data_IF_705302775552
#
_entry.id   IF_705302775552
#
_cell.length_a   1.000
_cell.length_b   1.000
_cell.length_c   1.000
_cell.angle_alpha   90.00
_cell.angle_beta   90.00
_cell.angle_gamma   90.00
#
_symmetry.space_group_name_H-M   'P 1'
#
loop_
_entity.id
_entity.type
_entity.pdbx_description
1 polymer ?
#
# COMPACT_ATOMS: atom_id res chain seq x y z
N UNK A 1 19.25 -3.97 -13.35
CA UNK A 1 19.12 -4.18 -12.07
C UNK A 1 18.60 -2.77 -11.40
N UNK A 2 19.15 -1.66 -11.54
CA UNK A 2 19.15 -0.54 -10.99
C UNK A 2 18.10 -0.03 -11.06
N UNK A 3 17.24 0.16 -12.15
CA UNK A 3 15.81 0.40 -12.14
C UNK A 3 14.74 -0.62 -11.61
N UNK A 4 14.80 -1.57 -11.81
CA UNK A 4 13.71 -2.29 -11.35
C UNK A 4 14.08 -2.12 -9.66
N UNK A 5 15.02 -2.03 -8.75
CA UNK A 5 15.27 -1.77 -7.39
C UNK A 5 14.34 -0.33 -7.11
N UNK A 6 14.77 0.90 -7.93
CA UNK A 6 14.25 2.40 -7.83
C UNK A 6 12.58 2.12 -7.28
N UNK A 7 11.90 0.87 -8.19
CA UNK A 7 10.50 1.14 -8.05
C UNK A 7 10.16 0.48 -6.70
N UNK A 8 11.00 -0.32 -6.23
CA UNK A 8 10.74 -0.66 -4.70
C UNK A 8 10.90 -0.08 -3.47
N UNK A 9 11.44 0.50 -3.92
CA UNK A 9 12.15 1.54 -3.27
C UNK A 9 11.18 2.48 -3.30
N UNK A 10 10.36 2.94 -4.23
CA UNK A 10 8.84 3.61 -4.31
C UNK A 10 7.78 3.49 -3.26
N UNK A 11 8.00 1.92 -3.93
CA UNK A 11 6.54 1.29 -3.15
C UNK A 11 7.03 1.19 -1.72
N UNK A 12 8.07 0.89 -0.88
CA UNK A 12 8.88 0.82 0.23
C UNK A 12 8.57 2.28 1.35
N UNK A 13 8.64 3.21 0.04
CA UNK A 13 8.67 4.87 0.91
C UNK A 13 6.96 4.74 1.05
N UNK A 14 6.21 4.50 -0.14
CA UNK A 14 4.82 4.74 -0.07
C UNK A 14 4.31 3.91 0.84
N UNK A 15 4.62 2.45 1.49
CA UNK A 15 4.33 2.02 2.48
C UNK A 15 4.80 2.34 4.01
N UNK A 16 5.46 2.82 3.62
CA UNK A 16 6.09 3.54 5.16
C UNK A 16 5.08 4.88 5.72
N UNK A 17 5.03 6.01 5.04
CA UNK A 17 4.38 6.87 4.74
C UNK A 17 2.91 6.50 5.28
N UNK A 18 2.36 5.40 4.67
CA UNK A 18 1.16 4.88 4.79
C UNK A 18 0.97 4.17 6.54
N UNK A 19 1.85 3.78 6.75
CA UNK A 19 2.25 3.31 8.31
C UNK A 19 2.06 4.96 9.28
N UNK A 20 2.50 5.33 9.02
CA UNK A 20 2.84 6.93 9.76
C UNK A 20 1.40 7.06 9.85
N UNK A 21 0.92 7.55 8.74
CA UNK A 21 -0.54 8.36 8.50
C UNK A 21 -1.49 7.53 9.14
N UNK A 22 -1.56 6.36 9.22
CA UNK A 22 -2.52 5.72 10.17
C UNK A 22 -2.32 5.50 11.51
N UNK A 23 -1.01 5.26 11.85
CA UNK A 23 -0.75 5.40 13.13
C UNK A 23 -0.46 6.53 13.98
N UNK A 24 -0.35 8.02 13.24
CA UNK A 24 -0.90 9.18 13.73
C UNK A 24 -2.24 9.17 13.57
N UNK A 25 -2.96 8.59 12.96
CA UNK A 25 -4.47 8.62 13.06
C UNK A 25 -5.30 8.31 14.45
N UNK A 26 -4.64 7.34 15.32
CA UNK A 26 -5.28 6.60 16.34
C UNK A 26 -4.69 7.93 17.63
N UNK A 27 -4.31 9.13 17.13
CA UNK A 27 -3.82 10.07 17.89
C UNK A 27 -3.93 11.09 18.05
N UNK A 28 -4.50 11.29 16.55
CA UNK A 28 -4.74 12.44 16.42
C UNK A 28 -6.18 13.16 16.39
N UNK A 29 -7.15 12.12 15.99
CA UNK A 29 -8.84 12.23 16.53
C UNK A 29 -9.60 12.64 15.36
N UNK A 30 -10.36 13.07 15.29
CA UNK A 30 -11.93 12.66 14.08
C UNK A 30 -11.12 13.95 12.85
N UNK A 31 -10.69 14.99 13.54
CA UNK A 31 -10.58 16.03 12.13
C UNK A 31 -9.02 15.32 11.31
N UNK A 32 -8.64 14.05 11.71
CA UNK A 32 -7.31 13.73 10.88
C UNK A 32 -8.11 12.96 10.04
N UNK A 33 -8.99 12.31 10.39
CA UNK A 33 -9.93 10.99 9.79
C UNK A 33 -10.90 11.90 8.04
N UNK A 34 -11.78 12.93 8.79
CA UNK A 34 -12.23 13.58 8.46
C UNK A 34 -10.71 14.48 6.94
N UNK A 35 -9.60 14.99 7.24
CA UNK A 35 -8.90 15.50 6.29
C UNK A 35 -8.44 14.28 5.23
N UNK A 36 -8.34 12.94 5.93
CA UNK A 36 -7.55 12.24 5.11
C UNK A 36 -8.88 11.06 4.11
N UNK A 37 -10.43 11.66 4.27
CA UNK A 37 -11.11 11.65 3.28
C UNK A 37 -12.29 10.35 3.58
N UNK A 38 -12.21 9.92 5.05
CA UNK A 38 -12.21 8.93 5.67
C UNK A 38 -13.85 9.25 5.38
N UNK A 39 -14.46 7.74 5.62
CA UNK A 39 -16.14 7.39 5.32
C UNK A 39 -16.58 8.45 6.64
N UNK A 40 -18.00 8.39 6.78
CA UNK A 40 -18.78 9.45 7.55
C UNK A 40 -18.83 8.53 8.60
N UNK A 41 -19.04 7.15 8.74
CA UNK A 41 -19.01 6.36 9.72
C UNK A 41 -17.62 5.83 10.51
N UNK A 42 -16.43 6.49 10.28
CA UNK A 42 -15.20 6.49 10.64
C UNK A 42 -14.78 7.80 11.26
N UNK A 43 -15.53 8.60 11.06
CA UNK A 43 -14.93 9.82 11.49
C UNK A 43 -15.69 10.51 12.60
N UNK A 44 -17.54 9.45 12.53
CA UNK A 44 -18.35 9.62 13.93
C UNK A 44 -17.96 8.52 14.59
N UNK A 45 -17.56 7.52 14.22
CA UNK A 45 -16.66 6.81 14.93
C UNK A 45 -15.54 7.53 16.08
N UNK A 46 -15.24 8.06 15.25
CA UNK A 46 -13.44 8.67 16.15
C UNK A 46 -14.13 9.04 17.22
N UNK A 47 -15.41 10.28 16.44
CA UNK A 47 -15.93 11.06 17.67
C UNK A 47 -16.31 10.63 18.45
N UNK A 48 -17.28 9.68 18.61
CA UNK A 48 -18.08 8.78 19.91
C UNK A 48 -16.98 8.07 20.54
N UNK A 49 -16.17 7.93 20.22
CA UNK A 49 -14.54 7.04 21.17
C UNK A 49 -14.74 5.73 20.82
N UNK A 50 -15.10 5.22 19.63
CA UNK A 50 -15.91 3.46 19.33
C UNK A 50 -14.90 3.13 18.48
N UNK A 51 -14.49 1.76 19.10
CA UNK A 51 -13.68 1.05 18.45
C UNK A 51 -13.26 0.66 17.05
N UNK A 52 -14.30 2.02 16.27
CA UNK A 52 -13.94 1.36 15.12
C UNK A 52 -13.23 1.78 13.87
N UNK A 53 -12.94 2.94 13.79
CA UNK A 53 -11.71 4.06 13.71
C UNK A 53 -10.51 3.55 14.15
N UNK A 54 -10.38 3.41 15.68
CA UNK A 54 -9.11 2.88 15.97
C UNK A 54 -8.45 1.51 15.25
N UNK A 55 -9.25 0.57 15.44
CA UNK A 55 -9.25 -0.70 14.52
C UNK A 55 -9.03 -0.67 13.52
N UNK A 56 -9.84 -0.10 12.84
CA UNK A 56 -9.34 0.24 10.77
C UNK A 56 -8.74 0.76 11.03
N UNK A 57 -7.87 1.67 11.69
CA UNK A 57 -6.67 2.74 11.10
C UNK A 57 -5.97 1.15 11.71
N UNK A 58 -5.24 0.78 12.76
CA UNK A 58 -4.53 -0.56 13.14
C UNK A 58 -4.15 -1.69 12.02
N UNK A 59 -5.34 -1.73 11.31
CA UNK A 59 -5.47 -2.65 10.42
C UNK A 59 -4.68 -1.98 8.92
N UNK A 60 -5.42 -0.96 8.82
CA UNK A 60 -4.58 -0.64 7.79
C UNK A 60 -3.38 -0.22 7.53
N UNK A 61 -2.42 -0.13 8.84
CA UNK A 61 -1.46 0.28 9.85
C UNK A 61 -0.51 -0.77 8.83
N UNK A 62 -1.43 -2.07 9.64
CA UNK A 62 -0.81 -3.31 9.60
C UNK A 62 -0.34 -3.94 8.45
N UNK A 63 -1.35 -3.63 7.78
CA UNK A 63 -1.32 -3.91 6.21
C UNK A 63 0.11 -3.67 5.82
N UNK A 64 -0.03 -2.01 5.88
CA UNK A 64 0.96 -1.47 5.19
C UNK A 64 2.37 -1.46 5.53
N UNK A 65 2.76 -2.00 6.72
CA UNK A 65 3.56 -2.42 7.47
C UNK A 65 3.91 -3.43 6.83
N UNK A 66 3.62 -4.53 6.23
CA UNK A 66 3.83 -6.25 6.03
C UNK A 66 4.40 -5.78 4.70
N UNK A 67 3.61 -4.78 3.65
CA UNK A 67 3.96 -4.41 2.13
C UNK A 67 4.94 -3.51 2.04
N UNK A 68 5.83 -2.76 3.33
CA UNK A 68 6.53 -2.54 3.20
C UNK A 68 7.68 -3.27 3.70
N UNK A 69 7.52 -4.42 4.64
CA UNK A 69 8.64 -5.38 5.06
C UNK A 69 8.90 -6.46 3.47
N UNK A 70 8.28 -6.49 2.84
CA UNK A 70 7.88 -7.48 1.85
C UNK A 70 8.86 -6.62 0.80
N UNK A 71 8.47 -5.52 0.35
CA UNK A 71 9.20 -4.34 -0.19
C UNK A 71 10.88 -4.68 0.17
N UNK A 72 11.49 -4.65 1.29
CA UNK A 72 12.43 -4.47 1.96
C UNK A 72 13.28 -5.62 1.84
N UNK A 73 12.58 -6.58 1.96
CA UNK A 73 13.32 -8.35 1.60
C UNK A 73 13.10 -8.46 0.09
N UNK A 74 12.37 -7.73 -0.48
CA UNK A 74 12.83 -7.65 -2.10
C UNK A 74 14.22 -6.91 -2.81
N UNK A 75 14.42 -6.23 -1.65
CA UNK A 75 15.82 -5.30 -2.19
C UNK A 75 16.95 -6.46 -1.23
N UNK A 76 16.80 -6.97 -0.79
CA UNK A 76 17.84 -8.33 -0.01
C UNK A 76 18.47 -7.31 1.80
N UNK A 77 17.59 -6.26 2.25
CA UNK A 77 17.93 -6.02 3.45
C UNK A 77 17.41 -6.42 4.25
N UNK A 78 16.31 -7.18 4.67
CA UNK A 78 15.66 -8.55 5.04
C UNK A 78 15.69 -9.50 5.05
N UNK A 79 16.06 -10.66 5.97
CA UNK A 79 15.90 -12.16 5.41
C UNK A 79 14.40 -12.73 4.49
N UNK A 80 14.79 -13.13 3.87
CA UNK A 80 14.05 -13.40 2.74
C UNK A 80 13.14 -14.31 3.31
N UNK A 81 11.38 -13.46 3.29
CA UNK A 81 10.53 -13.92 3.67
C UNK A 81 9.98 -15.32 3.01
N UNK A 82 9.59 -16.32 3.70
CA UNK A 82 8.64 -17.21 2.49
C UNK A 82 7.23 -16.60 2.04
N UNK A 83 7.08 -17.38 0.81
CA UNK A 83 6.29 -16.96 -0.06
C UNK A 83 6.58 -15.42 -0.53
N UNK A 84 7.89 -14.52 -0.94
CA UNK A 84 7.99 -13.40 -1.36
C UNK A 84 7.60 -13.12 -2.59
N UNK A 85 8.11 -14.53 -3.60
CA UNK A 85 7.03 -13.93 -5.33
C UNK A 85 5.68 -13.73 -4.66
N UNK A 86 4.91 -14.59 -4.55
CA UNK A 86 3.74 -14.98 -4.14
C UNK A 86 3.29 -14.38 -3.26
N UNK A 87 3.65 -12.92 -2.57
CA UNK A 87 3.05 -11.84 -1.42
C UNK A 87 3.34 -10.72 -2.99
N UNK A 88 4.36 -10.63 -3.07
CA UNK A 88 4.77 -9.23 -3.92
C UNK A 88 3.95 -9.01 -5.35
N UNK A 89 3.45 -10.06 -5.88
CA UNK A 89 2.21 -10.52 -6.74
C UNK A 89 0.83 -10.14 -6.48
N UNK A 90 0.63 -10.95 -5.38
CA UNK A 90 -0.64 -10.72 -4.81
C UNK A 90 -1.08 -8.85 -4.41
N UNK A 91 0.05 -8.71 -3.89
CA UNK A 91 -0.10 -7.07 -3.50
C UNK A 91 0.19 -5.93 -4.65
N UNK A 92 0.84 -6.49 -5.30
CA UNK A 92 0.85 -6.01 -6.89
C UNK A 92 -0.37 -5.91 -7.46
N UNK A 93 -1.65 -7.09 -7.51
CA UNK A 93 -2.51 -7.51 -8.10
C UNK A 93 -3.81 -6.49 -6.93
N UNK A 94 -3.61 -6.42 -5.69
CA UNK A 94 -4.48 -5.98 -4.74
C UNK A 94 -4.24 -4.35 -5.00
N UNK A 95 -2.99 -3.84 -5.29
CA UNK A 95 -2.87 -2.80 -5.23
C UNK A 95 -3.43 -1.99 -6.68
N UNK A 96 -3.01 -2.56 -8.25
CA UNK A 96 -3.71 -2.11 -9.34
C UNK A 96 -5.08 -2.64 -9.59
N UNK A 97 -5.51 -3.33 -8.65
CA UNK A 97 -7.42 -3.48 -9.44
C UNK A 97 -7.84 -2.40 -8.10
N UNK A 98 -7.15 -2.32 -7.06
CA UNK A 98 -8.04 -0.88 -6.56
C UNK A 98 -7.71 0.44 -7.01
N UNK A 99 -6.82 0.32 -7.87
CA UNK A 99 -6.38 2.07 -8.44
C UNK A 99 -7.29 1.80 -9.70
N UNK A 100 -7.75 0.41 -10.33
CA UNK A 100 -8.17 0.39 -11.67
C UNK A 100 -9.82 0.36 -11.34
N UNK A 101 -10.35 -0.22 -10.17
CA UNK A 101 -11.43 0.02 -9.50
C UNK A 101 -12.29 1.60 -9.32
N UNK A 102 -11.30 2.23 -9.06
CA UNK A 102 -11.66 3.71 -8.68
C UNK A 102 -12.07 4.19 -10.11
N UNK A 103 -11.00 4.08 -11.37
CA UNK A 103 -11.26 4.87 -12.31
C UNK A 103 -12.39 4.75 -12.81
N UNK A 104 -13.63 3.60 -13.09
CA UNK A 104 -14.55 3.42 -13.56
C UNK A 104 -15.67 3.95 -12.27
N UNK A 105 -15.47 3.99 -11.38
CA UNK A 105 -16.40 4.10 -9.88
C UNK A 105 -16.16 6.00 -10.04
N UNK A 106 -15.29 6.69 -10.14
CA UNK A 106 -15.20 8.05 -10.84
C UNK A 106 -15.81 8.97 -12.06
N UNK A 107 -16.38 7.80 -12.62
CA UNK A 107 -17.26 7.68 -14.12
C UNK A 107 -18.59 7.70 -13.57
N UNK A 108 -19.00 7.00 -12.76
CA UNK A 108 -20.43 6.48 -12.11
C UNK A 108 -20.69 7.25 -11.29
N UNK A 109 -19.73 8.05 -10.48
CA UNK A 109 -19.85 8.46 -9.16
C UNK A 109 -19.28 9.83 -8.94
N UNK A 110 -20.03 10.99 -9.75
CA UNK A 110 -19.17 12.01 -9.47
C UNK A 110 -18.34 12.88 -8.24
N UNK A 111 -19.44 12.11 -6.93
CA UNK A 111 -18.78 12.53 -6.04
C UNK A 111 -17.35 12.01 -5.09
N UNK A 112 -17.05 10.97 -5.32
CA UNK A 112 -15.93 10.37 -5.73
C UNK A 112 -14.82 11.01 -6.18
N UNK A 113 -15.23 11.96 -7.63
CA UNK A 113 -13.82 12.82 -7.97
C UNK A 113 -13.34 13.72 -7.10
N UNK A 114 -13.00 13.49 -6.11
CA UNK A 114 -11.84 14.53 -5.26
C UNK A 114 -10.90 14.58 -5.14
N UNK A 115 -10.00 15.40 -4.81
CA UNK A 115 -8.36 15.26 -4.96
C UNK A 115 -7.53 13.80 -3.93
N UNK A 116 -8.54 13.83 -3.19
CA UNK A 116 -8.28 12.97 -2.48
C UNK A 116 -8.38 11.16 -3.08
N UNK A 117 -9.51 10.78 -3.39
CA UNK A 117 -9.36 9.58 -4.37
C UNK A 117 -8.44 9.79 -5.65
N UNK A 118 -8.16 10.91 -6.15
CA UNK A 118 -7.41 10.75 -7.00
C UNK A 118 -5.71 10.42 -7.00
N UNK A 119 -5.33 11.07 -5.80
CA UNK A 119 -4.27 10.99 -5.24
C UNK A 119 -3.74 9.27 -4.78
N UNK A 120 -5.18 8.93 -4.05
CA UNK A 120 -5.20 7.80 -3.06
C UNK A 120 -4.51 6.84 -4.40
N UNK A 121 -4.98 7.24 -5.56
CA UNK A 121 -5.74 6.36 -6.89
C UNK A 121 -4.04 5.89 -7.61
N UNK A 122 -3.63 7.11 -7.69
CA UNK A 122 -1.73 7.59 -8.06
C UNK A 122 -1.04 6.93 -7.02
N UNK A 123 -1.00 6.71 -6.00
CA UNK A 123 -0.55 6.10 -4.62
C UNK A 123 -0.18 5.11 -5.10
N UNK A 124 -1.02 4.19 -4.64
CA UNK A 124 -1.84 2.76 -4.81
C UNK A 124 -1.22 2.56 -6.21
N UNK A 125 -1.58 3.25 -7.43
CA UNK A 125 -0.96 2.23 -8.49
C UNK A 125 0.68 2.51 -8.62
N UNK A 126 1.06 3.50 -7.72
CA UNK A 126 2.47 3.73 -8.13
C UNK A 126 3.16 2.48 -7.08
N UNK A 127 2.36 2.26 -5.93
CA UNK A 127 2.75 1.00 -5.09
C UNK A 127 2.81 -0.13 -5.69
N UNK A 128 1.72 -0.50 -6.68
CA UNK A 128 1.59 -1.48 -7.22
C UNK A 128 2.24 -2.00 -8.27
N UNK A 129 2.69 -0.82 -9.04
CA UNK A 129 3.76 -0.87 -9.88
C UNK A 129 5.25 -1.51 -9.33
N UNK A 130 5.46 -0.91 -7.97
CA UNK A 130 6.48 -0.84 -7.69
C UNK A 130 6.60 -2.40 -6.87
N UNK A 131 5.76 -3.06 -6.62
CA UNK A 131 5.87 -4.57 -6.06
C UNK A 131 5.67 -5.49 -7.29
N UNK A 132 5.06 -5.19 -8.24
CA UNK A 132 5.27 -5.89 -9.44
C UNK A 132 7.20 -5.56 -10.62
N UNK A 133 7.59 -4.69 -10.03
CA UNK A 133 9.38 -4.20 -10.36
C UNK A 133 9.77 -5.32 -9.11
N UNK A 134 9.49 -5.68 -8.00
CA UNK A 134 9.94 -6.24 -6.80
C UNK A 134 10.22 -7.52 -7.61
N UNK A 135 8.84 -8.14 -8.02
CA UNK A 135 8.51 -9.57 -8.11
C UNK A 135 9.07 -9.67 -9.34
N UNK A 136 9.50 -9.23 -10.91
CA UNK A 136 10.60 -9.28 -11.27
C UNK A 136 12.36 -9.07 -10.96
N UNK A 137 12.38 -8.44 -9.59
CA UNK A 137 13.97 -8.66 -9.53
C UNK A 137 13.79 -9.70 -9.04
N UNK A 138 12.93 -10.23 -8.07
CA UNK A 138 12.97 -11.71 -7.02
C UNK A 138 13.03 -12.70 -8.29
N UNK A 139 12.43 -12.46 -9.10
CA UNK A 139 11.99 -13.58 -9.96
C UNK A 139 13.25 -13.91 -10.72
N UNK A 140 13.73 -12.75 -11.69
CA UNK A 140 15.51 -12.85 -12.33
C UNK A 140 16.72 -13.44 -11.69
N UNK A 141 16.49 -13.00 -10.06
CA UNK A 141 17.53 -13.07 -9.10
C UNK A 141 17.64 -15.11 -9.03
N UNK A 142 16.69 -15.50 -9.50
CA UNK A 142 16.27 -17.55 -9.26
C UNK A 142 17.03 -17.84 -10.59
N UNK A 143 16.42 -17.02 -11.47
CA UNK A 143 16.91 -17.68 -12.81
C UNK A 143 18.25 -17.67 -13.23
N UNK A 144 18.64 -16.74 -12.72
CA UNK A 144 20.58 -16.53 -12.63
C UNK A 144 21.03 -17.36 -11.87
N UNK A 145 20.12 -18.22 -10.70
CA UNK A 145 20.96 -19.33 -10.11
C UNK A 145 20.56 -20.54 -10.85
N UNK A 146 20.13 -20.80 -11.43
CA UNK A 146 19.20 -22.10 -11.75
C UNK A 146 20.39 -22.27 -13.01
N UNK A 147 21.09 -20.84 -13.91
CA UNK A 147 21.75 -21.55 -14.72
C UNK A 147 23.37 -21.60 -14.90
N UNK A 148 23.22 -21.47 -13.33
CA UNK A 148 24.56 -21.69 -12.55
C UNK A 148 24.93 -22.87 -11.78
N UNK A 149 24.03 -24.03 -11.81
CA UNK A 149 24.20 -25.04 -11.30
C UNK A 149 23.62 -26.27 -12.83
#
# INVERSE_FOLDING_TARGET
MKQTQFGVYVAATIAIIGVLIHVVALFAGPTWYAFFGAPPSIVESARQGTWLAPVSGAVIALLMGICALYALSALGHIRRLPLLRTGLIGMACICSCRALILWPLMLSHPELRNTFEIVAALVWGAAGFGFFCGFRLVHQSLLSRGDAN
#
